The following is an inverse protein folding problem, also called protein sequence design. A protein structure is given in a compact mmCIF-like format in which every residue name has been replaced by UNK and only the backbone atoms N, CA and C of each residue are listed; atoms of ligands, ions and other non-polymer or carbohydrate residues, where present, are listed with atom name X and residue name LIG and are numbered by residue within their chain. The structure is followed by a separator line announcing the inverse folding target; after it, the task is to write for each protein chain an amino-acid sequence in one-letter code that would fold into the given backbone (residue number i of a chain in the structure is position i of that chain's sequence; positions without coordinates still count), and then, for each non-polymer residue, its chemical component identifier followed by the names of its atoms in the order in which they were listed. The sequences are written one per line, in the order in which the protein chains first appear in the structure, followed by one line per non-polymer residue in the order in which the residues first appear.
data_IF_883302921986
#
_entry.id   IF_883302921986
#
_cell.length_a   1.000
_cell.length_b   1.000
_cell.length_c   1.000
_cell.angle_alpha   90.00
_cell.angle_beta   90.00
_cell.angle_gamma   90.00
#
_symmetry.space_group_name_H-M   'P 1'
#
loop_
_entity.id
_entity.type
_entity.pdbx_description
1 polymer ?
#
# COMPACT_ATOMS: atom_id res chain seq x y z
N UNK A 1 -8.26 -38.34 -18.44
CA UNK A 1 -8.21 -38.42 -19.72
C UNK A 1 -9.36 -39.44 -20.50
N UNK A 2 -9.76 -38.40 -21.43
CA UNK A 2 -11.07 -38.90 -22.03
C UNK A 2 -10.99 -39.33 -23.70
N UNK A 3 -10.79 -40.28 -24.04
CA UNK A 3 -10.57 -40.41 -25.78
C UNK A 3 -12.12 -41.45 -25.47
N UNK A 4 -12.53 -40.58 -27.16
CA UNK A 4 -14.57 -41.15 -27.60
C UNK A 4 -14.40 -41.63 -28.93
N UNK A 5 -14.23 -42.51 -29.49
CA UNK A 5 -14.98 -42.48 -30.82
C UNK A 5 -16.20 -42.52 -30.95
N UNK A 6 -16.75 -42.02 -32.15
CA UNK A 6 -17.92 -41.63 -32.67
C UNK A 6 -18.60 -42.54 -33.06
N UNK A 7 -17.66 -43.08 -34.14
CA UNK A 7 -17.98 -44.25 -35.15
C UNK A 7 -17.08 -45.50 -35.00
N UNK A 8 -17.84 -46.87 -35.50
CA UNK A 8 -16.91 -47.59 -35.67
C UNK A 8 -16.78 -48.58 -37.08
N UNK A 9 -16.22 -48.60 -37.67
CA UNK A 9 -16.15 -48.94 -39.15
C UNK A 9 -15.52 -50.21 -38.89
N UNK A 10 -14.86 -51.30 -40.15
CA UNK A 10 -14.39 -52.11 -40.52
C UNK A 10 -13.03 -51.87 -40.64
N UNK A 11 -12.62 -50.98 -41.33
CA UNK A 11 -10.82 -50.79 -40.90
C UNK A 11 -9.98 -50.45 -40.19
N UNK A 12 -8.62 -51.28 -40.19
CA UNK A 12 -8.55 -50.99 -38.97
C UNK A 12 -8.11 -50.02 -38.38
N UNK A 13 -8.18 -48.82 -38.53
CA UNK A 13 -8.15 -47.70 -38.39
C UNK A 13 -8.71 -47.22 -36.82
N UNK A 14 -9.92 -47.94 -36.96
CA UNK A 14 -10.90 -47.80 -35.53
C UNK A 14 -10.11 -48.54 -34.58
N UNK A 15 -10.03 -49.95 -34.99
CA UNK A 15 -9.10 -50.06 -33.53
C UNK A 15 -7.95 -49.28 -33.28
N UNK A 16 -7.15 -49.15 -34.20
CA UNK A 16 -5.96 -48.55 -33.83
C UNK A 16 -5.92 -47.03 -33.23
N UNK A 17 -7.17 -46.81 -33.37
CA UNK A 17 -7.74 -45.28 -32.38
C UNK A 17 -7.95 -45.86 -30.80
N UNK A 18 -8.58 -46.82 -30.80
CA UNK A 18 -8.81 -47.78 -29.65
C UNK A 18 -7.22 -48.17 -28.78
N UNK A 19 -6.65 -48.59 -29.49
CA UNK A 19 -5.33 -48.91 -28.84
C UNK A 19 -4.39 -48.08 -28.78
N UNK A 20 -4.51 -46.77 -29.59
CA UNK A 20 -3.16 -45.34 -29.38
C UNK A 20 -3.89 -44.76 -28.00
N UNK A 21 -5.10 -44.47 -28.41
CA UNK A 21 -5.57 -43.87 -27.00
C UNK A 21 -5.11 -44.61 -25.36
N UNK A 22 -5.72 -45.88 -25.43
CA UNK A 22 -5.39 -47.22 -24.48
C UNK A 22 -3.79 -46.65 -23.91
N UNK A 23 -2.52 -46.75 -24.85
CA UNK A 23 -1.25 -46.48 -25.56
C UNK A 23 -0.85 -44.82 -24.14
N UNK A 24 -1.58 -44.17 -24.64
CA UNK A 24 -1.83 -42.69 -24.46
C UNK A 24 -2.09 -42.68 -22.82
N UNK A 25 -3.34 -43.35 -22.44
CA UNK A 25 -3.96 -43.51 -20.83
C UNK A 25 -2.75 -44.03 -20.04
N UNK A 26 -2.14 -44.95 -20.84
CA UNK A 26 -1.24 -46.22 -19.93
C UNK A 26 0.57 -45.24 -19.54
N UNK A 27 0.71 -44.70 -20.71
CA UNK A 27 1.48 -43.76 -20.69
C UNK A 27 1.70 -42.59 -19.83
N UNK A 28 0.33 -41.83 -19.82
CA UNK A 28 0.24 -40.64 -19.08
C UNK A 28 -0.21 -41.17 -17.36
N UNK A 29 -0.89 -42.29 -17.16
CA UNK A 29 -1.40 -42.63 -15.83
C UNK A 29 -0.21 -42.57 -14.67
N UNK A 30 1.23 -43.71 -15.33
CA UNK A 30 2.04 -43.42 -13.77
C UNK A 30 2.74 -41.99 -13.86
N UNK A 31 2.49 -41.09 -14.84
CA UNK A 31 3.37 -39.67 -15.00
C UNK A 31 2.45 -38.94 -13.93
N UNK A 32 1.16 -38.90 -13.73
CA UNK A 32 0.30 -38.24 -13.58
C UNK A 32 0.46 -38.46 -11.48
N UNK A 33 0.64 -39.96 -11.65
CA UNK A 33 0.83 -40.58 -10.57
C UNK A 33 1.76 -40.63 -9.64
N UNK A 34 2.92 -40.22 -10.43
CA UNK A 34 4.36 -40.18 -9.35
C UNK A 34 4.13 -37.96 -9.37
N UNK A 35 3.30 -37.20 -10.06
CA UNK A 35 3.22 -36.11 -9.23
C UNK A 35 2.09 -36.32 -7.77
N UNK A 36 1.02 -37.15 -8.33
CA UNK A 36 0.05 -37.32 -7.43
C UNK A 36 0.52 -37.75 -5.79
N UNK A 37 1.57 -38.85 -6.03
CA UNK A 37 2.31 -38.88 -5.01
C UNK A 37 3.11 -37.96 -3.85
N UNK A 38 3.31 -36.72 -4.66
CA UNK A 38 4.12 -35.75 -3.93
C UNK A 38 2.82 -34.81 -3.02
N UNK A 39 1.60 -35.29 -2.88
CA UNK A 39 0.47 -34.17 -2.48
C UNK A 39 -0.01 -35.57 -1.75
N UNK A 40 0.04 -36.38 -1.56
CA UNK A 40 -0.33 -37.58 -0.54
C UNK A 40 0.00 -37.65 0.49
N UNK A 41 -0.90 -37.67 1.81
CA UNK A 41 -0.68 -37.43 3.09
C UNK A 41 -0.16 -38.73 3.40
N UNK A 42 -1.61 -40.04 3.24
CA UNK A 42 -1.75 -40.78 3.90
C UNK A 42 -1.29 -42.12 3.37
N UNK A 43 -0.76 -43.18 3.36
CA UNK A 43 0.12 -44.56 2.55
C UNK A 43 -1.10 -44.95 1.58
N UNK A 44 -2.03 -45.38 2.92
CA UNK A 44 -3.58 -46.08 2.75
C UNK A 44 -4.10 -45.29 1.01
N UNK A 45 -3.76 -44.25 0.52
CA UNK A 45 -4.40 -43.34 -0.77
C UNK A 45 -3.23 -44.20 -2.05
N UNK A 46 -1.90 -44.62 -1.62
CA UNK A 46 -1.43 -45.17 -2.62
C UNK A 46 -2.01 -45.86 -3.57
N UNK A 47 -1.72 -46.45 -5.01
CA UNK A 47 -1.65 -47.56 -5.47
C UNK A 47 -0.53 -47.64 -6.08
N UNK A 48 -0.03 -49.14 -6.48
CA UNK A 48 0.76 -49.27 -7.35
C UNK A 48 0.93 -50.02 -8.50
N UNK A 49 -0.34 -49.76 -9.03
CA UNK A 49 -0.57 -49.93 -10.70
C UNK A 49 -1.91 -49.00 -11.12
N UNK A 50 -2.43 -49.12 -12.17
CA UNK A 50 -3.36 -48.40 -12.66
C UNK A 50 -4.30 -49.67 -13.55
N UNK A 51 -5.07 -50.13 -12.93
CA UNK A 51 -5.94 -51.17 -13.37
C UNK A 51 -7.42 -50.83 -14.31
N UNK A 52 -7.91 -51.54 -15.11
CA UNK A 52 -8.85 -50.30 -15.83
C UNK A 52 -10.28 -51.58 -15.77
N UNK A 53 -11.51 -50.34 -15.56
CA UNK A 53 -12.57 -51.54 -14.84
C UNK A 53 -13.29 -51.08 -16.42
N UNK A 54 -14.24 -52.04 -16.69
CA UNK A 54 -15.54 -52.12 -17.65
C UNK A 54 -16.67 -51.34 -16.91
N UNK A 55 -17.11 -50.45 -17.37
CA UNK A 55 -18.26 -49.69 -16.33
C UNK A 55 -19.56 -50.47 -17.32
N UNK A 56 -19.40 -50.27 -18.62
CA UNK A 56 -20.80 -50.84 -19.57
C UNK A 56 -19.83 -51.16 -21.08
N UNK A 57 -20.69 -51.90 -21.45
CA UNK A 57 -19.75 -52.34 -22.67
C UNK A 57 -19.31 -51.62 -23.43
N UNK A 58 -17.91 -52.14 -23.74
CA UNK A 58 -17.20 -51.20 -24.53
C UNK A 58 -16.73 -49.78 -23.94
N UNK A 59 -16.81 -49.27 -22.97
CA UNK A 59 -16.82 -48.08 -21.72
C UNK A 59 -15.73 -48.93 -20.56
N UNK A 60 -14.59 -48.79 -20.85
CA UNK A 60 -13.67 -48.70 -19.79
C UNK A 60 -12.78 -47.57 -19.18
N UNK A 61 -13.02 -47.75 -18.01
CA UNK A 61 -12.19 -46.58 -17.12
C UNK A 61 -11.00 -47.25 -15.72
N UNK A 62 -10.51 -46.51 -15.94
CA UNK A 62 -9.52 -46.26 -14.44
C UNK A 62 -10.06 -46.91 -13.37
N UNK A 63 -9.93 -47.70 -12.62
CA UNK A 63 -10.47 -48.11 -11.88
C UNK A 63 -10.36 -47.42 -10.02
N UNK A 64 -10.90 -45.70 -10.42
CA UNK A 64 -10.49 -44.98 -9.59
C UNK A 64 -11.53 -45.01 -8.46
N UNK A 65 -11.13 -44.78 -7.04
CA UNK A 65 -9.61 -44.91 -6.13
C UNK A 65 -9.64 -46.12 -5.87
N UNK A 66 -9.78 -47.29 -6.20
CA UNK A 66 -9.97 -48.52 -5.77
C UNK A 66 -8.49 -49.34 -6.26
N UNK A 67 -7.70 -49.20 -7.23
CA UNK A 67 -6.68 -49.62 -8.23
C UNK A 67 -5.88 -48.95 -9.06
N UNK A 68 -6.67 -47.51 -9.32
CA UNK A 68 -6.00 -46.47 -9.85
C UNK A 68 -6.01 -45.41 -9.15
N UNK A 69 -4.89 -45.07 -9.38
CA UNK A 69 -4.60 -43.26 -8.68
C UNK A 69 -5.29 -42.58 -9.78
N UNK A 70 -5.20 -42.35 -10.71
CA UNK A 70 -5.83 -41.39 -11.86
C UNK A 70 -6.75 -41.56 -12.42
N UNK A 71 -7.66 -40.56 -13.08
CA UNK A 71 -9.13 -41.19 -13.96
C UNK A 71 -9.17 -40.74 -15.24
N UNK A 72 -9.33 -41.81 -16.00
CA UNK A 72 -9.21 -41.89 -17.82
C UNK A 72 -10.22 -42.83 -18.05
N UNK A 73 -10.57 -42.61 -18.96
CA UNK A 73 -12.21 -43.05 -20.13
C UNK A 73 -11.47 -43.38 -21.17
N UNK A 74 -11.96 -44.45 -21.77
CA UNK A 74 -11.74 -45.23 -23.21
C UNK A 74 -13.33 -45.40 -23.17
N UNK A 75 -14.44 -44.70 -24.73
CA UNK A 75 -15.32 -45.01 -24.64
C UNK A 75 -15.39 -45.61 -26.29
N UNK A 76 -15.87 -46.55 -26.81
CA UNK A 76 -15.65 -46.44 -28.38
C UNK A 76 -17.63 -47.74 -28.58
N UNK A 77 -17.73 -47.48 -29.82
CA UNK A 77 -18.75 -48.38 -30.28
C UNK A 77 -18.84 -49.73 -30.73
N UNK A 78 -19.36 -50.39 -30.97
CA UNK A 78 -19.28 -51.47 -31.78
C UNK A 78 -18.78 -51.37 -33.25
N UNK A 79 -18.48 -52.37 -33.99
CA UNK A 79 -18.20 -52.34 -35.55
C UNK A 79 -19.29 -52.37 -36.27
N UNK A 80 -19.14 -51.02 -37.13
CA UNK A 80 -20.29 -50.44 -38.06
C UNK A 80 -21.44 -49.94 -36.99
N UNK A 81 -21.30 -49.60 -35.83
CA UNK A 81 -22.16 -48.52 -35.11
C UNK A 81 -21.44 -47.17 -34.76
N UNK A 82 -22.87 -46.12 -34.33
CA UNK A 82 -22.11 -44.82 -34.12
C UNK A 82 -22.88 -44.91 -32.67
N UNK A 83 -21.63 -44.11 -31.81
CA UNK A 83 -22.39 -44.08 -30.53
C UNK A 83 -23.09 -43.12 -30.33
N UNK A 84 -24.01 -43.27 -29.41
CA UNK A 84 -24.85 -42.21 -29.17
C UNK A 84 -23.90 -41.16 -27.96
N UNK A 85 -24.19 -39.59 -28.07
CA UNK A 85 -23.67 -38.62 -27.40
C UNK A 85 -23.82 -38.74 -25.76
N UNK A 86 -24.77 -39.76 -25.15
CA UNK A 86 -25.57 -39.69 -24.00
C UNK A 86 -23.94 -40.56 -23.43
N UNK A 87 -23.42 -41.50 -24.34
CA UNK A 87 -22.11 -42.19 -23.35
C UNK A 87 -21.04 -41.29 -23.50
N UNK A 88 -20.80 -40.24 -23.93
CA UNK A 88 -19.92 -39.04 -23.66
C UNK A 88 -20.40 -38.23 -22.19
N UNK A 89 -22.07 -37.84 -22.58
CA UNK A 89 -21.95 -36.74 -21.13
C UNK A 89 -21.77 -37.99 -19.50
N UNK A 90 -22.14 -38.57 -19.82
CA UNK A 90 -21.76 -40.28 -18.68
C UNK A 90 -20.69 -40.35 -18.48
N UNK A 91 -19.63 -40.70 -19.21
CA UNK A 91 -18.83 -40.46 -19.19
C UNK A 91 -17.19 -39.19 -18.35
N UNK A 92 -18.36 -38.43 -18.83
CA UNK A 92 -17.86 -36.52 -18.24
C UNK A 92 -18.05 -36.36 -17.12
N UNK A 93 -19.68 -36.43 -16.83
CA UNK A 93 -20.10 -36.54 -15.33
C UNK A 93 -19.73 -37.45 -14.18
N UNK A 94 -19.44 -38.48 -14.72
CA UNK A 94 -18.18 -39.27 -14.01
C UNK A 94 -16.81 -39.21 -13.52
N UNK A 95 -16.27 -38.28 -15.02
CA UNK A 95 -14.94 -37.96 -14.33
C UNK A 95 -14.81 -36.81 -13.51
N UNK A 96 -15.93 -35.89 -13.90
CA UNK A 96 -16.13 -34.53 -13.22
C UNK A 96 -16.38 -35.01 -11.47
N UNK A 97 -16.67 -35.94 -11.39
CA UNK A 97 -17.44 -36.73 -9.99
C UNK A 97 -16.21 -36.84 -9.58
N UNK A 98 -15.56 -37.93 -10.06
CA UNK A 98 -14.25 -38.19 -9.24
C UNK A 98 -13.12 -37.61 -9.18
N UNK A 99 -12.73 -36.73 -10.12
CA UNK A 99 -11.82 -35.44 -10.06
C UNK A 99 -12.40 -34.77 -8.65
N UNK A 100 -13.81 -34.49 -8.33
CA UNK A 100 -14.24 -33.67 -7.52
C UNK A 100 -13.88 -34.55 -6.29
N UNK A 101 -14.49 -35.74 -6.46
CA UNK A 101 -14.04 -36.40 -5.11
C UNK A 101 -12.51 -36.64 -4.51
N UNK A 102 -11.22 -36.76 -5.17
CA UNK A 102 -10.22 -36.57 -5.44
C UNK A 102 -9.58 -35.35 -4.46
N UNK A 103 -10.22 -34.46 -5.11
CA UNK A 103 -9.86 -32.90 -4.81
C UNK A 103 -10.40 -33.12 -3.09
N UNK A 104 -11.24 -33.27 -2.80
CA UNK A 104 -11.89 -33.17 -1.90
C UNK A 104 -11.62 -34.48 -0.55
N UNK A 105 -11.14 -35.51 -0.96
CA UNK A 105 -10.12 -36.17 -0.58
C UNK A 105 -8.62 -36.27 0.07
N UNK A 106 -7.77 -35.67 -0.72
CA UNK A 106 -6.78 -34.93 -0.87
C UNK A 106 -6.86 -33.60 0.51
N UNK A 107 -7.80 -32.60 0.45
CA UNK A 107 -7.66 -31.52 0.79
C UNK A 107 -7.96 -31.70 2.40
N UNK A 108 -8.80 -32.41 2.30
CA UNK A 108 -9.12 -33.44 3.45
C UNK A 108 -8.36 -34.00 4.62
N UNK A 109 -7.47 -35.01 3.83
CA UNK A 109 -6.00 -35.43 4.01
C UNK A 109 -5.56 -34.40 4.43
N UNK A 110 -5.09 -33.86 4.08
CA UNK A 110 -4.11 -32.82 4.43
C UNK A 110 -4.71 -31.81 5.43
N UNK A 111 -5.52 -31.23 5.50
CA UNK A 111 -5.74 -30.63 6.88
C UNK A 111 -5.78 -31.79 8.35
N UNK A 112 -6.15 -32.56 7.43
CA UNK A 112 -5.97 -33.23 8.89
C UNK A 112 -4.57 -33.86 9.50
N UNK A 113 -3.27 -34.17 8.45
CA UNK A 113 -2.06 -34.17 8.89
C UNK A 113 -1.89 -32.96 9.09
N UNK A 114 -2.12 -31.60 8.73
CA UNK A 114 -1.95 -30.42 10.09
C UNK A 114 -2.50 -30.56 11.15
N UNK A 115 -3.47 -30.90 11.47
CA UNK A 115 -4.43 -31.11 12.61
C UNK A 115 -3.50 -31.91 13.76
N UNK A 116 -3.20 -33.32 12.75
CA UNK A 116 -3.09 -34.38 13.57
C UNK A 116 -1.13 -34.23 14.10
N UNK A 117 -0.39 -33.94 12.88
CA UNK A 117 1.21 -33.54 12.72
C UNK A 117 1.83 -32.53 12.87
N UNK A 118 0.87 -31.32 13.72
CA UNK A 118 1.27 -30.40 13.85
C UNK A 118 2.31 -30.95 15.15
N UNK A 119 2.93 -30.32 15.97
CA UNK A 119 3.95 -30.35 17.07
C UNK A 119 3.22 -29.38 18.36
N UNK A 120 2.53 -30.75 18.84
CA UNK A 120 1.75 -30.41 20.35
C UNK A 120 1.72 -29.10 20.83
N UNK A 121 1.05 -28.07 19.66
CA UNK A 121 1.10 -26.82 20.25
C UNK A 121 -0.70 -26.70 19.73
N UNK A 122 -1.42 -27.40 19.60
CA UNK A 122 -3.04 -26.99 20.04
C UNK A 122 -3.57 -28.24 20.42
N UNK A 123 -3.26 -29.24 20.43
CA UNK A 123 -3.91 -29.83 21.85
C UNK A 123 -2.79 -29.38 23.08
N UNK A 124 -3.71 -28.88 24.05
CA UNK A 124 -3.95 -28.43 25.33
C UNK A 124 -3.11 -29.87 26.14
N UNK A 125 -1.90 -29.92 26.56
CA UNK A 125 -1.71 -31.16 27.50
C UNK A 125 -2.86 -31.00 28.70
N UNK A 126 -4.04 -32.45 28.91
CA UNK A 126 -4.68 -32.69 29.71
C UNK A 126 -4.66 -32.45 31.05
N UNK A 127 -3.36 -32.58 31.35
CA UNK A 127 -2.88 -32.41 32.86
C UNK A 127 -2.68 -30.96 33.39
N UNK A 128 -2.23 -30.31 32.15
CA UNK A 128 -2.17 -28.67 32.24
C UNK A 128 -3.54 -27.96 31.96
N UNK A 129 -4.11 -28.36 31.24
CA UNK A 129 -5.97 -27.68 31.53
C UNK A 129 -6.82 -28.07 32.50
N UNK A 130 -6.05 -29.50 32.85
CA UNK A 130 -6.59 -29.63 34.21
C UNK A 130 -6.50 -28.60 35.44
N UNK A 131 -4.60 -28.77 35.83
CA UNK A 131 -4.11 -27.53 36.42
C UNK A 131 -4.52 -26.03 36.17
N UNK A 132 -4.78 -25.62 35.17
CA UNK A 132 -5.22 -24.61 35.49
C UNK A 132 -6.56 -24.27 34.72
N UNK A 133 -7.46 -25.14 34.74
CA UNK A 133 -8.72 -24.78 34.73
C UNK A 133 -9.39 -24.79 33.41
N UNK A 134 -8.69 -24.45 32.67
CA UNK A 134 -8.80 -24.33 30.99
C UNK A 134 -10.06 -24.43 30.37
N UNK A 135 -11.20 -24.16 30.19
CA UNK A 135 -12.78 -24.65 29.94
C UNK A 135 -12.48 -24.92 28.18
N UNK A 136 -12.60 -26.37 27.80
CA UNK A 136 -12.93 -26.31 26.86
C UNK A 136 -13.61 -26.03 26.20
N UNK A 137 -14.19 -24.69 25.73
CA UNK A 137 -15.18 -23.98 24.76
C UNK A 137 -14.84 -23.41 23.72
N UNK A 138 -15.69 -23.95 22.81
CA UNK A 138 -15.14 -24.23 21.35
C UNK A 138 -14.36 -22.42 20.53
N UNK A 139 -13.73 -23.06 19.67
CA UNK A 139 -13.00 -21.62 18.90
C UNK A 139 -13.68 -20.71 18.94
N UNK A 140 -13.22 -20.10 19.83
CA UNK A 140 -13.63 -18.33 20.19
C UNK A 140 -12.79 -17.50 19.78
N UNK A 141 -13.16 -16.97 18.71
CA UNK A 141 -12.27 -15.33 17.65
C UNK A 141 -10.88 -14.98 18.59
N UNK A 142 -9.64 -15.49 18.14
CA UNK A 142 -8.60 -15.14 19.19
C UNK A 142 -8.68 -14.22 19.84
N UNK A 143 -9.05 -12.76 19.06
CA UNK A 143 -8.84 -11.72 19.89
C UNK A 143 -10.05 -11.44 21.38
N UNK A 144 -10.78 -12.01 21.84
CA UNK A 144 -11.81 -11.78 22.57
C UNK A 144 -11.80 -12.87 23.44
N UNK A 145 -10.32 -14.17 23.68
CA UNK A 145 -9.56 -14.57 25.11
C UNK A 145 -8.46 -14.05 24.59
N UNK A 146 -8.36 -13.02 24.31
CA UNK A 146 -6.46 -12.92 25.03
C UNK A 146 -6.76 -11.14 25.16
N UNK A 147 -7.92 -10.31 25.54
CA UNK A 147 -7.28 -8.76 26.08
C UNK A 147 -6.31 -8.73 27.74
N UNK A 148 -6.22 -9.72 28.08
CA UNK A 148 -5.37 -9.89 29.15
C UNK A 148 -4.18 -10.64 29.46
N UNK A 149 -3.71 -11.14 27.80
CA UNK A 149 -2.81 -12.13 28.05
C UNK A 149 -1.48 -11.66 26.50
N UNK A 150 -0.42 -11.38 27.63
CA UNK A 150 0.22 -10.52 26.61
C UNK A 150 1.08 -11.72 25.32
N UNK A 151 0.81 -12.29 24.28
CA UNK A 151 1.27 -13.42 23.39
C UNK A 151 3.27 -13.48 23.67
N UNK A 152 3.41 -14.84 23.93
CA UNK A 152 5.11 -15.25 24.50
C UNK A 152 6.20 -14.88 23.13
N UNK A 153 5.04 -14.87 21.97
CA UNK A 153 5.92 -14.80 20.63
C UNK A 153 6.29 -13.38 20.06
N UNK A 154 5.49 -12.46 21.23
CA UNK A 154 5.76 -10.98 20.65
C UNK A 154 7.04 -11.29 21.26
N UNK A 155 8.44 -11.25 20.56
CA UNK A 155 9.64 -10.58 20.70
C UNK A 155 9.38 -9.34 21.18
N UNK A 156 9.55 -9.34 22.32
CA UNK A 156 8.99 -7.53 22.95
C UNK A 156 10.11 -6.63 22.05
N UNK A 157 9.85 -6.19 20.77
CA UNK A 157 10.94 -5.17 20.52
C UNK A 157 11.06 -3.98 21.36
N UNK A 158 11.33 -3.53 22.70
CA UNK A 158 10.98 -2.91 23.06
C UNK A 158 11.75 -1.68 22.33
N UNK A 159 11.10 -0.38 22.20
CA UNK A 159 11.81 0.30 21.35
C UNK A 159 12.86 0.47 21.81
N UNK A 160 14.03 0.65 21.13
CA UNK A 160 14.97 1.28 21.78
C UNK A 160 15.19 2.55 21.64
N UNK A 161 14.61 3.24 22.68
CA UNK A 161 14.69 4.30 23.28
C UNK A 161 16.06 5.02 23.35
N UNK A 162 16.38 5.66 22.09
CA UNK A 162 17.37 6.24 22.08
C UNK A 162 17.46 7.86 22.30
N UNK A 163 18.18 7.80 23.68
CA UNK A 163 18.25 9.22 24.77
C UNK A 163 18.37 10.46 23.38
N UNK A 164 17.63 11.22 23.29
CA UNK A 164 17.84 12.60 22.83
C UNK A 164 18.66 13.22 22.50
N UNK A 165 20.08 12.53 23.28
CA UNK A 165 21.60 13.43 23.21
C UNK A 165 22.19 13.00 21.88
N UNK A 166 21.51 11.57 21.52
CA UNK A 166 22.00 10.95 20.14
C UNK A 166 21.99 11.81 18.94
N UNK A 167 20.72 12.06 19.01
CA UNK A 167 19.43 12.48 17.66
C UNK A 167 20.79 13.66 16.69
N UNK A 168 20.90 14.43 17.81
CA UNK A 168 22.24 15.42 16.46
C UNK A 168 23.46 14.38 15.84
N UNK A 169 23.62 12.93 16.39
CA UNK A 169 24.58 12.23 15.68
C UNK A 169 24.41 11.24 14.44
N UNK A 170 23.12 11.25 14.62
CA UNK A 170 22.47 9.97 13.75
C UNK A 170 22.29 11.16 12.87
N UNK A 171 22.42 10.30 11.48
CA UNK A 171 21.61 10.64 9.92
C UNK A 171 20.73 9.91 10.04
N UNK A 172 19.51 10.86 10.35
CA UNK A 172 17.66 10.31 9.82
C UNK A 172 17.34 10.48 8.29
N UNK A 173 16.94 9.52 7.58
CA UNK A 173 16.10 9.39 6.19
C UNK A 173 14.80 9.26 6.46
N UNK A 174 14.03 10.18 5.90
CA UNK A 174 12.28 9.23 5.84
C UNK A 174 12.68 8.77 4.00
N UNK A 175 11.82 7.90 4.18
CA UNK A 175 11.59 7.09 3.24
C UNK A 175 10.28 7.46 3.04
N UNK A 176 9.90 7.64 1.56
CA UNK A 176 8.52 8.68 1.25
C UNK A 176 7.89 7.88 0.11
N UNK A 177 6.66 7.50 -0.07
CA UNK A 177 5.94 6.98 -1.68
C UNK A 177 5.12 8.40 -2.35
N UNK A 178 5.66 8.11 -3.65
CA UNK A 178 5.21 9.48 -4.54
C UNK A 178 4.26 10.43 -4.29
N UNK A 179 2.93 9.96 -3.72
CA UNK A 179 2.16 10.89 -3.29
C UNK A 179 2.59 11.43 -1.66
N UNK A 180 3.08 11.05 -0.92
CA UNK A 180 3.66 11.52 0.19
C UNK A 180 4.77 12.61 -0.10
N UNK A 181 5.67 12.33 -1.16
CA UNK A 181 6.63 13.30 -1.08
C UNK A 181 5.72 14.28 -2.41
N UNK A 182 4.96 14.16 -2.94
CA UNK A 182 4.05 15.58 -3.13
C UNK A 182 3.21 16.18 -2.40
N UNK A 183 2.92 15.30 -1.34
CA UNK A 183 2.44 16.03 -0.12
C UNK A 183 3.18 16.78 1.16
N UNK A 184 4.60 16.47 1.02
CA UNK A 184 5.56 17.44 1.63
C UNK A 184 6.26 18.37 1.13
N UNK A 185 6.25 18.26 -0.22
CA UNK A 185 6.41 19.21 -1.18
C UNK A 185 5.81 20.18 -1.16
N UNK A 186 4.35 20.09 -1.10
CA UNK A 186 2.99 20.95 -1.23
C UNK A 186 2.78 21.83 0.48
N UNK A 187 3.46 20.89 1.51
CA UNK A 187 3.27 21.82 2.68
C UNK A 187 4.59 22.45 2.56
N UNK A 188 5.71 22.30 2.35
CA UNK A 188 6.47 23.13 2.15
C UNK A 188 6.64 24.06 1.36
N UNK A 189 5.97 24.29 0.26
CA UNK A 189 5.76 25.67 -0.66
C UNK A 189 4.96 26.64 -0.15
N UNK A 190 3.60 26.60 0.73
CA UNK A 190 2.43 27.13 1.31
C UNK A 190 3.49 28.30 1.99
N UNK A 191 4.74 28.33 2.82
CA UNK A 191 5.07 29.21 3.89
C UNK A 191 6.29 30.09 2.47
N UNK A 192 6.84 28.92 1.20
CA UNK A 192 7.23 30.06 0.44
C UNK A 192 6.95 30.62 0.22
N UNK A 193 5.79 31.11 -0.34
CA UNK A 193 4.92 32.01 -1.25
C UNK A 193 4.70 33.10 -0.57
N UNK A 194 5.18 32.95 0.90
CA UNK A 194 4.57 34.08 1.78
C UNK A 194 5.92 35.18 1.58
N UNK A 195 5.31 36.66 1.61
CA UNK A 195 6.63 37.60 1.34
C UNK A 195 6.10 38.68 2.27
N UNK A 196 7.13 39.17 3.24
CA UNK A 196 7.07 40.11 3.51
C UNK A 196 6.91 41.66 3.44
N UNK A 197 6.51 42.21 2.86
CA UNK A 197 5.95 43.32 2.28
C UNK A 197 7.09 44.52 3.37
N UNK A 198 7.81 45.62 2.08
CA UNK A 198 8.31 46.67 3.15
C UNK A 198 7.79 48.24 2.91
N UNK A 199 7.88 49.03 3.72
CA UNK A 199 7.20 49.96 3.04
C UNK A 199 8.30 50.74 2.42
N UNK A 200 7.17 51.61 1.17
CA UNK A 200 8.19 52.01 0.34
C UNK A 200 7.93 53.77 0.51
N UNK A 201 8.78 54.58 0.30
CA UNK A 201 8.16 56.50 0.41
C UNK A 201 7.94 56.27 -1.18
N UNK A 202 6.71 56.36 -1.55
CA UNK A 202 5.75 56.48 -2.78
C UNK A 202 6.23 58.16 -3.38
N UNK A 203 7.33 58.64 -3.82
CA UNK A 203 7.36 59.40 -4.51
C UNK A 203 6.54 59.87 -5.93
N UNK A 204 5.01 60.71 -5.27
CA UNK A 204 4.07 61.21 -6.11
C UNK A 204 4.47 62.02 -7.69
N UNK A 205 4.50 61.32 -8.32
CA UNK A 205 4.69 61.92 -9.92
C UNK A 205 3.69 63.12 -9.97
N UNK A 206 4.31 64.57 -10.19
CA UNK A 206 2.97 65.62 -10.59
C UNK A 206 2.62 65.05 -11.93
N UNK A 207 1.56 65.04 -12.27
CA UNK A 207 0.85 64.54 -13.46
C UNK A 207 1.00 66.10 -14.44
N UNK A 208 1.69 65.48 -15.58
CA UNK A 208 1.77 65.74 -16.75
C UNK A 208 0.33 66.60 -17.36
N UNK A 209 0.17 67.84 -17.30
CA UNK A 209 -1.71 68.00 -17.87
C UNK A 209 -1.22 67.44 -19.32
N UNK A 210 -2.30 66.81 -19.54
CA UNK A 210 -2.56 66.66 -21.15
C UNK A 210 -2.86 67.92 -22.07
N UNK A 211 -2.21 67.94 -22.88
CA UNK A 211 -2.08 68.77 -24.09
C UNK A 211 -3.64 68.65 -24.81
N UNK A 212 -4.53 69.50 -24.41
CA UNK A 212 -5.80 68.98 -25.23
C UNK A 212 -5.85 69.49 -26.49
N UNK A 213 -5.91 68.40 -28.00
CA UNK A 213 -6.02 68.31 -29.02
C UNK A 213 -7.23 68.20 -29.43
N UNK A 214 -8.13 69.51 -29.79
CA UNK A 214 -9.41 69.89 -30.13
C UNK A 214 -10.58 69.76 -29.34
N UNK A 215 -11.66 70.93 -29.45
CA UNK A 215 -12.54 71.71 -28.42
C UNK A 215 -13.71 70.53 -29.11
N UNK A 216 -14.28 69.17 -28.34
CA UNK A 216 -15.09 68.58 -28.59
C UNK A 216 -16.58 68.39 -27.47
N UNK A 217 -17.72 68.32 -27.63
CA UNK A 217 -18.53 68.81 -26.50
C UNK A 217 -18.59 67.28 -25.56
N UNK A 218 -19.10 67.08 -24.52
CA UNK A 218 -18.79 66.12 -23.74
C UNK A 218 -19.79 64.93 -23.93
N UNK A 219 -19.34 63.37 -23.52
CA UNK A 219 -19.87 62.43 -23.38
C UNK A 219 -18.80 61.51 -22.73
N UNK A 220 -18.59 62.10 -21.80
CA UNK A 220 -17.27 60.70 -20.66
C UNK A 220 -17.90 60.09 -19.46
N UNK A 221 -18.53 58.61 -20.23
CA UNK A 221 -18.34 57.43 -19.56
C UNK A 221 -17.40 57.83 -18.61
N UNK A 222 -17.00 57.66 -16.95
CA UNK A 222 -15.33 57.44 -16.23
C UNK A 222 -15.20 55.99 -16.33
N UNK A 223 -13.94 56.08 -17.01
CA UNK A 223 -13.07 55.22 -16.93
C UNK A 223 -11.85 55.40 -15.87
N UNK A 224 -12.01 54.79 -14.53
CA UNK A 224 -10.54 55.10 -13.64
C UNK A 224 -9.28 54.71 -14.12
N UNK A 225 -8.77 55.79 -14.04
CA UNK A 225 -7.33 56.03 -14.61
C UNK A 225 -6.60 54.95 -13.44
N UNK A 226 -6.26 54.30 -13.37
CA UNK A 226 -4.74 53.15 -12.85
C UNK A 226 -3.71 54.15 -12.64
N UNK A 227 -3.66 54.37 -11.27
CA UNK A 227 -2.15 54.93 -10.90
C UNK A 227 -0.94 54.14 -10.90
N UNK A 228 -0.39 54.37 -11.70
CA UNK A 228 0.98 53.36 -12.09
C UNK A 228 2.35 54.28 -11.28
N UNK A 229 1.81 53.85 -9.96
CA UNK A 229 3.08 53.34 -8.84
C UNK A 229 4.37 52.83 -9.17
N UNK A 230 6.06 53.76 -9.70
CA UNK A 230 7.31 53.22 -9.62
C UNK A 230 7.29 53.54 -8.45
N UNK A 231 8.07 52.09 -8.13
CA UNK A 231 9.06 51.35 -6.73
C UNK A 231 9.99 52.02 -7.34
N UNK A 232 10.73 52.88 -6.75
CA UNK A 232 12.43 53.60 -6.27
C UNK A 232 12.74 52.63 -5.26
N UNK A 233 13.80 51.87 -5.12
CA UNK A 233 14.47 51.38 -3.78
C UNK A 233 15.10 52.36 -3.87
N UNK A 234 14.96 52.95 -2.60
CA UNK A 234 16.27 54.15 -2.06
C UNK A 234 17.19 53.22 -1.21
N UNK A 235 18.92 52.88 -2.35
CA UNK A 235 19.82 51.89 -1.52
C UNK A 235 20.32 52.66 -0.75
N UNK A 236 21.11 52.40 0.44
CA UNK A 236 21.28 52.46 1.55
C UNK A 236 21.25 53.51 2.78
N UNK A 237 21.85 52.81 3.21
CA UNK A 237 21.92 53.18 4.78
C UNK A 237 20.65 53.11 6.02
N UNK A 238 19.53 53.17 6.09
CA UNK A 238 18.53 52.62 6.85
C UNK A 238 18.00 51.22 6.87
N UNK A 239 17.76 50.98 7.62
CA UNK A 239 16.86 49.84 8.11
C UNK A 239 15.68 49.50 7.41
N UNK A 240 15.19 48.74 6.45
CA UNK A 240 14.10 48.90 5.54
C UNK A 240 12.62 48.86 6.70
N UNK A 241 11.67 49.52 6.71
CA UNK A 241 10.75 49.34 7.59
C UNK A 241 9.88 48.40 6.97
N UNK A 242 9.49 47.51 7.76
CA UNK A 242 8.66 46.23 7.55
C UNK A 242 7.08 46.92 6.62
N UNK A 243 6.25 46.65 6.52
CA UNK A 243 5.09 46.58 6.27
C UNK A 243 4.21 45.71 7.10
N UNK A 244 3.26 45.79 7.09
CA UNK A 244 1.82 44.75 7.99
C UNK A 244 2.05 43.39 7.86
N UNK A 245 2.98 42.95 9.16
CA UNK A 245 3.50 41.76 8.52
C UNK A 245 2.55 40.68 9.26
N UNK A 246 0.76 41.36 10.09
CA UNK A 246 0.12 40.55 10.54
C UNK A 246 -0.70 39.25 9.61
N UNK A 247 -0.91 39.89 8.45
CA UNK A 247 -1.47 38.76 7.11
C UNK A 247 -0.73 37.33 6.92
N UNK A 248 0.60 37.63 6.75
CA UNK A 248 1.89 36.83 6.92
C UNK A 248 2.02 35.60 7.93
N UNK A 249 1.76 35.91 9.00
CA UNK A 249 1.46 35.49 10.14
C UNK A 249 0.20 34.54 10.45
N UNK A 250 -0.68 34.98 10.17
CA UNK A 250 -2.16 34.93 10.64
C UNK A 250 -2.00 33.18 9.24
N UNK A 251 -1.42 33.41 8.31
CA UNK A 251 -1.47 32.54 7.29
C UNK A 251 -0.62 31.36 7.34
N UNK A 252 0.55 31.82 8.23
CA UNK A 252 1.72 30.60 8.78
C UNK A 252 0.60 30.34 9.77
N UNK A 253 0.40 30.23 11.12
CA UNK A 253 -0.60 29.66 12.01
C UNK A 253 -1.22 28.86 11.58
N UNK A 254 -2.41 29.36 10.10
CA UNK A 254 -3.64 28.59 9.61
C UNK A 254 -2.59 27.28 9.39
N UNK A 255 -1.63 27.52 8.45
CA UNK A 255 -0.80 26.02 7.87
C UNK A 255 -0.26 25.07 8.59
N UNK A 256 0.48 26.01 9.96
CA UNK A 256 0.66 24.50 10.74
C UNK A 256 -0.45 23.49 11.38
N UNK A 257 -1.41 24.68 11.76
CA UNK A 257 -3.04 24.07 11.74
C UNK A 257 -3.56 22.98 10.71
N UNK A 258 -3.54 23.09 9.75
CA UNK A 258 -3.96 22.67 8.40
C UNK A 258 -3.90 21.01 8.86
N UNK A 259 -2.37 20.50 9.12
CA UNK A 259 -1.87 19.47 8.96
C UNK A 259 -2.15 18.57 10.06
N UNK A 260 -2.64 19.20 11.29
CA UNK A 260 -2.70 19.03 12.85
C UNK A 260 -2.51 17.78 13.13
N UNK A 261 -3.77 17.47 12.79
CA UNK A 261 -4.73 16.05 13.01
C UNK A 261 -4.83 14.56 11.88
N UNK A 262 -3.89 15.75 10.35
CA UNK A 262 -4.15 14.45 9.47
C UNK A 262 -3.12 13.32 9.64
N UNK A 263 -3.62 11.76 9.02
CA UNK A 263 -3.21 10.76 9.18
C UNK A 263 -2.52 10.15 10.70
N UNK A 264 -3.10 10.91 11.62
CA UNK A 264 -2.22 10.63 13.33
C UNK A 264 -3.71 9.74 13.70
N UNK A 265 -3.37 8.48 14.53
CA UNK A 265 -4.07 8.30 15.72
C UNK A 265 -4.47 9.06 16.83
N UNK A 266 -3.77 9.76 17.37
CA UNK A 266 -3.71 9.92 18.42
C UNK A 266 -3.57 11.62 18.17
N UNK A 267 -4.97 12.17 18.10
CA UNK A 267 -5.63 14.00 18.04
C UNK A 267 -4.99 14.10 19.05
N UNK A 268 -4.47 15.91 18.31
CA UNK A 268 -4.39 16.87 19.39
C UNK A 268 -5.14 18.30 19.29
N UNK A 269 -5.68 18.35 20.88
CA UNK A 269 -6.27 19.39 20.83
C UNK A 269 -5.83 21.03 20.09
N UNK A 270 -6.61 21.58 19.57
CA UNK A 270 -5.91 23.22 19.23
C UNK A 270 -5.36 23.93 19.72
N UNK A 271 -5.93 23.64 21.57
CA UNK A 271 -5.49 25.04 22.28
C UNK A 271 -3.71 24.11 22.90
N UNK A 272 -3.34 22.97 22.79
CA UNK A 272 -2.24 21.96 23.08
C UNK A 272 -1.80 22.22 21.92
N UNK A 273 -2.02 21.69 20.66
CA UNK A 273 -1.03 22.02 19.57
C UNK A 273 -0.45 23.05 19.44
N UNK A 274 -1.12 24.88 19.77
CA UNK A 274 -0.84 25.75 19.75
C UNK A 274 0.71 26.34 20.44
N UNK A 275 0.48 25.73 21.79
CA UNK A 275 1.85 25.83 23.22
C UNK A 275 2.94 25.01 22.70
N UNK A 276 3.01 24.12 21.48
CA UNK A 276 4.07 23.07 21.28
C UNK A 276 5.03 23.73 20.65
N UNK A 277 6.20 23.73 21.16
CA UNK A 277 7.45 24.20 20.37
C UNK A 277 7.36 24.04 18.41
N UNK A 278 7.48 24.45 18.01
CA UNK A 278 8.12 24.29 16.26
C UNK A 278 8.51 23.29 15.62
N UNK A 279 9.76 22.88 16.53
CA UNK A 279 10.05 21.57 16.48
C UNK A 279 9.34 20.43 16.61
N UNK A 280 8.83 20.55 17.89
CA UNK A 280 7.80 19.04 18.03
C UNK A 280 6.55 18.71 16.82
N UNK A 281 6.09 20.14 16.54
CA UNK A 281 4.99 20.22 15.50
C UNK A 281 5.61 19.97 14.16
N UNK A 282 6.68 20.27 13.44
CA UNK A 282 7.67 20.13 12.80
C UNK A 282 8.01 18.48 12.26
N UNK A 283 8.56 18.00 13.65
CA UNK A 283 8.76 16.22 13.60
C UNK A 283 7.42 16.17 13.62
N UNK A 284 5.98 16.50 14.10
CA UNK A 284 4.61 15.66 14.15
C UNK A 284 4.32 15.85 12.84
N UNK A 285 4.88 16.57 11.51
CA UNK A 285 4.38 16.38 10.25
C UNK A 285 5.42 15.29 9.87
N UNK A 286 6.99 15.84 9.82
CA UNK A 286 7.94 14.92 8.58
C UNK A 286 8.15 13.52 9.55
N UNK A 287 7.89 13.26 10.66
CA UNK A 287 8.26 12.35 11.58
C UNK A 287 9.51 12.10 11.79
N UNK A 288 10.28 13.03 11.33
CA UNK A 288 11.81 13.03 11.20
C UNK A 288 12.22 14.68 12.47
N UNK A 289 13.11 14.31 13.64
CA UNK A 289 13.55 15.43 14.40
C UNK A 289 13.82 16.50 13.65
N UNK A 290 13.78 17.96 14.78
CA UNK A 290 14.16 19.04 13.61
C UNK A 290 15.30 19.59 14.87
N UNK A 291 16.76 19.60 14.47
CA UNK A 291 17.40 20.54 15.54
C UNK A 291 18.15 21.82 15.04
N UNK A 292 16.74 22.40 14.54
CA UNK A 292 16.79 23.98 14.63
C UNK A 292 16.66 24.71 15.56
N UNK A 293 17.74 25.28 16.26
CA UNK A 293 17.31 25.96 17.48
C UNK A 293 16.19 27.15 17.53
N UNK A 294 16.45 27.82 16.81
CA UNK A 294 14.83 28.53 16.58
C UNK A 294 13.54 27.84 16.94
N UNK A 295 13.56 26.96 16.41
CA UNK A 295 12.17 25.83 16.50
C UNK A 295 12.03 25.54 17.70
N UNK A 296 13.08 24.93 17.95
CA UNK A 296 12.67 24.69 19.79
C UNK A 296 12.30 25.82 20.91
N UNK A 297 12.97 26.95 21.08
CA UNK A 297 12.98 28.27 21.77
C UNK A 297 11.13 28.55 21.09
N UNK A 298 10.69 28.96 20.32
CA UNK A 298 9.18 29.41 19.54
C UNK A 298 8.14 28.64 19.37
N UNK A 299 6.92 28.68 20.16
CA UNK A 299 5.95 27.60 20.28
C UNK A 299 5.02 28.90 18.61
N UNK A 300 4.09 27.79 18.45
CA UNK A 300 3.34 28.22 17.51
C UNK A 300 2.53 29.27 17.54
N UNK A 301 2.18 28.91 19.00
CA UNK A 301 0.85 30.67 19.23
C UNK A 301 1.97 31.92 19.31
N UNK A 302 3.45 31.64 19.36
CA UNK A 302 4.42 32.97 19.38
C UNK A 302 4.47 33.66 18.04
N UNK A 303 4.07 33.40 16.77
CA UNK A 303 4.28 33.62 15.53
C UNK A 303 3.27 34.69 15.43
N UNK A 304 2.06 34.61 16.02
CA UNK A 304 1.13 35.62 15.73
C UNK A 304 1.55 37.13 16.59
N UNK A 305 2.68 36.88 17.30
CA UNK A 305 2.86 38.01 18.35
C UNK A 305 4.28 38.49 17.96
N UNK A 306 3.76 39.91 17.18
CA UNK A 306 5.18 40.52 16.85
C UNK A 306 6.44 41.03 17.83
N UNK A 307 5.94 41.09 19.10
CA UNK A 307 6.45 40.91 20.19
C UNK A 307 7.69 39.99 20.63
N UNK A 308 7.60 38.71 20.47
CA UNK A 308 7.78 37.49 20.74
C UNK A 308 9.09 37.23 19.26
N UNK A 309 8.42 37.42 18.06
CA UNK A 309 8.96 36.80 16.60
C UNK A 309 9.11 38.36 15.96
N UNK A 310 10.37 39.20 16.25
CA UNK A 310 9.92 40.32 14.78
C UNK A 310 9.71 39.91 13.51
N UNK A 311 9.88 41.45 12.74
CA UNK A 311 9.57 41.50 11.40
C UNK A 311 10.88 40.62 10.72
N UNK A 312 11.73 41.12 11.28
CA UNK A 312 13.47 40.57 10.39
C UNK A 312 13.23 38.81 11.02
N UNK A 313 13.28 38.43 11.69
CA UNK A 313 13.07 37.09 12.42
C UNK A 313 12.39 36.10 11.48
N UNK A 314 10.81 36.71 11.08
CA UNK A 314 9.87 36.66 10.52
C UNK A 314 10.31 36.21 9.05
N UNK A 315 11.22 37.13 8.66
CA UNK A 315 11.73 37.07 6.92
C UNK A 315 12.26 36.22 6.93
N UNK A 316 13.26 35.85 7.48
CA UNK A 316 14.78 34.76 7.96
C UNK A 316 13.69 33.41 7.91
N UNK A 317 12.81 33.54 9.01
CA UNK A 317 12.08 31.95 8.86
C UNK A 317 11.41 31.60 7.28
N UNK A 318 11.24 32.90 6.41
CA UNK A 318 10.41 32.29 5.25
C UNK A 318 11.17 32.33 4.09
N UNK A 319 12.59 32.96 4.48
CA UNK A 319 13.64 32.30 3.91
C UNK A 319 14.34 31.36 3.95
N UNK A 320 14.24 30.95 5.14
CA UNK A 320 14.46 29.03 5.74
C UNK A 320 13.67 28.47 4.73
N UNK A 321 11.97 28.08 4.57
CA UNK A 321 11.56 27.79 4.29
C UNK A 321 11.53 27.86 2.63
N UNK A 322 12.35 29.23 1.81
CA UNK A 322 12.30 28.72 0.56
C UNK A 322 13.57 27.80 0.18
N UNK A 323 14.79 28.09 1.16
CA UNK A 323 15.73 27.14 0.94
C UNK A 323 15.71 25.80 0.52
N UNK A 324 14.71 25.05 2.17
CA UNK A 324 14.23 24.37 2.10
C UNK A 324 13.45 23.64 0.70
N UNK A 325 12.74 24.77 0.44
CA UNK A 325 12.13 24.37 -0.81
C UNK A 325 12.94 24.12 -2.34
N UNK A 326 13.76 24.62 -2.14
CA UNK A 326 14.99 24.22 -3.32
C UNK A 326 15.63 23.37 -3.11
N UNK A 327 15.90 22.53 -1.99
CA UNK A 327 16.66 21.44 -1.97
C UNK A 327 16.34 20.24 -2.12
N UNK A 328 14.54 20.30 -1.52
CA UNK A 328 13.94 19.35 -2.08
C UNK A 328 13.21 18.99 -3.31
N UNK A 329 13.23 20.48 -4.20
CA UNK A 329 13.25 20.09 -6.07
C UNK A 329 14.39 19.48 -6.08
N UNK A 330 15.65 19.61 -5.83
CA UNK A 330 16.89 18.36 -6.05
C UNK A 330 16.48 17.24 -5.54
N UNK A 331 16.15 17.13 -4.74
CA UNK A 331 15.96 15.88 -3.95
C UNK A 331 14.65 14.68 -5.20
N UNK A 332 13.83 15.39 -5.14
CA UNK A 332 12.67 14.96 -6.13
C UNK A 332 13.46 14.37 -7.81
N UNK A 333 14.87 14.73 -8.06
CA UNK A 333 15.44 14.13 -9.33
C UNK A 333 16.21 12.90 -8.75
N UNK A 334 16.15 11.92 -7.75
CA UNK A 334 16.66 11.19 -7.51
C UNK A 334 15.23 10.06 -6.77
N UNK A 335 14.74 9.84 -7.72
CA UNK A 335 13.77 8.21 -7.33
C UNK A 335 14.74 7.01 -7.31
N UNK A 336 13.85 6.15 -6.84
CA UNK A 336 13.69 4.77 -7.18
C UNK A 336 13.13 3.58 -6.80
N UNK A 337 13.20 3.37 -7.69
CA UNK A 337 11.55 1.96 -8.32
C UNK A 337 12.21 0.67 -7.56
N UNK A 338 10.76 0.53 -6.72
CA UNK A 338 10.84 -1.12 -5.67
C UNK A 338 9.32 -1.81 -6.03
N UNK A 339 9.10 -3.28 -6.55
CA UNK A 339 8.27 -3.48 -6.29
C UNK A 339 7.44 -2.93 -7.17
N UNK A 340 7.82 -2.37 -8.42
CA UNK A 340 6.44 -1.40 -8.95
C UNK A 340 6.06 -0.40 -8.48
N UNK A 341 6.65 0.26 -7.76
CA UNK A 341 6.30 1.74 -6.74
C UNK A 341 7.55 2.45 -6.54
N UNK A 342 7.02 3.85 -6.57
CA UNK A 342 8.54 4.90 -6.80
C UNK A 342 8.05 5.29 -5.31
N UNK A 343 9.33 5.85 -4.97
CA UNK A 343 10.46 5.70 -3.71
C UNK A 343 11.16 6.85 -3.56
N UNK A 344 11.46 7.74 -2.81
CA UNK A 344 12.14 8.81 -2.25
C UNK A 344 12.97 8.51 -0.81
N UNK A 345 14.18 8.64 -0.96
CA UNK A 345 15.17 8.67 0.24
C UNK A 345 15.62 10.32 0.58
N UNK A 346 14.59 10.75 1.34
CA UNK A 346 15.22 12.33 1.95
C UNK A 346 16.07 12.23 2.91
N UNK A 347 17.20 12.60 3.39
CA UNK A 347 17.70 13.08 4.22
C UNK A 347 17.38 14.01 4.89
N UNK A 348 17.77 14.18 6.60
CA UNK A 348 17.21 15.29 7.33
C UNK A 348 17.25 16.71 6.94
N UNK A 349 18.65 16.83 6.07
CA UNK A 349 19.24 18.11 6.25
C UNK A 349 18.19 18.78 5.10
N UNK A 350 17.57 18.04 4.48
CA UNK A 350 16.46 18.57 3.39
C UNK A 350 15.35 18.96 3.84
N UNK A 351 14.84 18.60 4.93
CA UNK A 351 13.63 18.18 5.43
C UNK A 351 13.64 20.00 6.56
N UNK A 352 12.62 20.98 6.83
CA UNK A 352 12.46 22.02 7.30
C UNK A 352 12.42 21.59 8.80
#
# INVERSE_FOLDING_TARGET
MIGFQLYGGEPDNFNNFVLQIGNMIDCSAPRISRKKRELIVYPEQIRNENEYAEVNHNTYCLDFPNRSMTQGWLVFPQKNESLELEGLTTAVDSMLIQVKFDNTLLSNSLARAFDEVGTHRYRTDSTMTAYYHIRQSGVHPMLSVLPDTEPAWSLPAQPIVLPDSLSSTLDYYLLVNEEEFKRLRKYVEAPSKLIVDYKYEAVKKKKQAKVDICDCPDDYLQADAEESTVRVKTDSLNAPEYASTRRARRKLVRHFLSERNKDRYCKVGRKTFLRMPLSEVLQRFTSCPTDYPFFEVYRVKDLRKKKMITDAELDMLIEYFKEKKKLLDEAAGKPFQSNGQTYYWISRDLLP
#
